data_IF_314716210109
#
_entry.id   IF_314716210109
#
_cell.length_a   1.000
_cell.length_b   1.000
_cell.length_c   1.000
_cell.angle_alpha   90.00
_cell.angle_beta   90.00
_cell.angle_gamma   90.00
#
_symmetry.space_group_name_H-M   'P 1'
#
loop_
_entity.id
_entity.type
_entity.pdbx_description
1 polymer ?
#
# COMPACT_ATOMS: atom_id res chain seq x y z
N UNK A 1 15.29 28.94 -38.03
CA UNK A 1 14.48 28.45 -37.25
C UNK A 1 13.15 27.80 -37.48
N UNK A 2 12.67 26.46 -37.53
CA UNK A 2 11.78 25.69 -37.45
C UNK A 2 11.28 25.41 -36.59
N UNK A 3 9.73 26.22 -36.99
CA UNK A 3 8.53 26.32 -36.44
C UNK A 3 8.11 25.14 -36.29
N UNK A 4 8.16 23.95 -35.03
CA UNK A 4 7.34 23.00 -35.11
C UNK A 4 5.82 23.20 -35.14
N UNK A 5 4.89 23.15 -35.74
CA UNK A 5 3.69 22.97 -36.17
C UNK A 5 3.44 22.12 -34.54
N UNK A 6 2.88 22.53 -33.46
CA UNK A 6 1.85 22.02 -32.25
C UNK A 6 0.90 21.59 -32.90
N UNK A 7 0.63 20.32 -33.00
CA UNK A 7 -0.39 19.66 -33.26
C UNK A 7 -1.02 19.78 -31.86
N UNK A 8 -3.02 19.53 -32.42
CA UNK A 8 -3.73 19.34 -31.64
C UNK A 8 -3.74 18.36 -30.13
N UNK A 9 -3.09 17.37 -30.74
CA UNK A 9 -2.60 15.81 -29.45
C UNK A 9 -1.35 16.93 -28.82
N UNK A 10 -0.67 17.54 -28.85
CA UNK A 10 0.53 18.00 -28.09
C UNK A 10 -0.23 19.06 -27.23
N UNK A 11 -1.02 19.55 -27.47
CA UNK A 11 -2.05 20.52 -26.74
C UNK A 11 -2.44 19.75 -25.40
N UNK A 12 -3.22 18.95 -25.96
CA UNK A 12 -4.19 17.65 -24.94
C UNK A 12 -2.99 17.08 -24.13
N UNK A 13 -1.68 16.95 -24.31
CA UNK A 13 -0.94 16.20 -23.56
C UNK A 13 -0.14 16.93 -22.29
N UNK A 14 0.04 18.88 -23.19
CA UNK A 14 0.54 19.40 -22.12
C UNK A 14 -0.44 20.00 -20.90
N UNK A 15 -2.05 19.90 -21.55
CA UNK A 15 -2.94 19.89 -20.36
C UNK A 15 -2.92 18.78 -19.73
N UNK A 16 -3.08 18.38 -20.02
CA UNK A 16 -3.10 16.86 -19.18
C UNK A 16 -1.89 16.78 -18.27
N UNK A 17 -0.88 16.88 -18.47
CA UNK A 17 0.83 17.06 -17.65
C UNK A 17 0.39 17.96 -16.64
N UNK A 18 0.15 19.22 -17.20
CA UNK A 18 -0.39 20.41 -15.86
C UNK A 18 -1.11 19.92 -14.94
N UNK A 19 -2.47 19.58 -15.30
CA UNK A 19 -3.55 19.05 -14.76
C UNK A 19 -2.86 18.03 -13.68
N UNK A 20 -2.84 17.19 -14.30
CA UNK A 20 -2.17 16.06 -13.28
C UNK A 20 -0.72 16.61 -12.41
N UNK A 21 0.10 17.50 -12.74
CA UNK A 21 0.90 17.87 -11.70
C UNK A 21 0.08 18.61 -10.62
N UNK A 22 -0.68 19.46 -11.28
CA UNK A 22 -1.52 20.12 -10.26
C UNK A 22 -2.69 19.57 -8.73
N UNK A 23 -3.14 18.23 -9.27
CA UNK A 23 -4.34 17.79 -8.48
C UNK A 23 -3.19 16.51 -7.96
N UNK A 24 -2.00 15.81 -8.45
CA UNK A 24 -1.38 14.86 -7.60
C UNK A 24 -0.55 16.03 -7.04
N UNK A 25 -0.18 17.30 -6.35
CA UNK A 25 0.89 17.91 -5.76
C UNK A 25 0.78 17.74 -4.75
N UNK A 26 -0.50 17.57 -4.11
CA UNK A 26 -0.81 17.65 -2.40
C UNK A 26 -0.43 16.46 -1.53
N UNK A 27 -0.94 15.85 -2.56
CA UNK A 27 -0.52 14.18 -0.98
C UNK A 27 -0.62 13.34 -2.23
N UNK A 28 0.43 11.43 -1.34
CA UNK A 28 1.41 10.78 -1.57
C UNK A 28 0.13 9.82 -2.60
N UNK A 29 -1.41 10.50 -2.13
CA UNK A 29 -2.36 8.97 -3.03
C UNK A 29 -3.67 9.84 -2.07
N UNK A 30 -4.39 11.03 -2.80
CA UNK A 30 -5.63 11.75 -2.49
C UNK A 30 -6.37 11.06 -3.27
N UNK A 31 -7.40 10.62 -2.25
CA UNK A 31 -8.42 9.55 -3.01
C UNK A 31 -9.66 10.59 -3.49
N UNK A 32 -9.27 11.90 -3.83
CA UNK A 32 -9.87 12.92 -4.49
C UNK A 32 -9.13 12.61 -5.73
N UNK A 33 -7.81 12.65 -5.93
CA UNK A 33 -7.28 12.35 -7.39
C UNK A 33 -7.57 11.43 -7.92
N UNK A 34 -7.71 10.27 -6.93
CA UNK A 34 -8.47 8.91 -7.78
C UNK A 34 -9.60 9.24 -8.34
N UNK A 35 -10.51 10.27 -7.97
CA UNK A 35 -11.93 10.28 -8.29
C UNK A 35 -11.82 11.04 -9.42
N UNK A 36 -11.30 12.40 -9.33
CA UNK A 36 -10.99 13.53 -10.36
C UNK A 36 -10.34 12.82 -11.62
N UNK A 37 -9.25 11.77 -11.45
CA UNK A 37 -8.94 10.97 -12.67
C UNK A 37 -10.02 9.95 -13.12
N UNK A 38 -10.85 9.44 -12.13
CA UNK A 38 -11.83 8.64 -13.08
C UNK A 38 -12.82 9.49 -13.67
N UNK A 39 -13.21 10.52 -13.47
CA UNK A 39 -14.11 11.34 -13.92
C UNK A 39 -13.91 12.04 -15.25
N UNK A 40 -12.58 12.30 -14.97
CA UNK A 40 -11.87 13.41 -16.37
C UNK A 40 -11.73 12.50 -17.59
N UNK A 41 -12.20 12.08 -18.49
CA UNK A 41 -12.36 11.16 -19.37
C UNK A 41 -11.32 11.62 -20.52
N UNK A 42 -11.62 12.84 -20.65
CA UNK A 42 -10.42 13.78 -21.74
C UNK A 42 -9.03 13.46 -21.55
N UNK A 43 -8.85 13.31 -20.50
CA UNK A 43 -7.34 13.08 -20.09
C UNK A 43 -6.95 11.37 -20.56
N UNK A 44 -7.41 10.75 -20.28
CA UNK A 44 -7.68 9.42 -20.16
C UNK A 44 -6.71 8.67 -21.84
N UNK A 45 -6.90 9.08 -22.73
CA UNK A 45 -6.73 8.79 -24.34
C UNK A 45 -5.04 9.05 -24.44
N UNK A 46 -4.64 9.77 -23.71
CA UNK A 46 -3.18 10.44 -23.77
C UNK A 46 -2.14 10.24 -22.19
N UNK A 47 -3.07 9.28 -20.92
CA UNK A 47 -2.76 9.21 -20.00
C UNK A 47 -1.50 8.40 -19.64
N UNK A 48 -1.24 7.72 -20.61
CA UNK A 48 0.33 6.83 -20.62
C UNK A 48 1.51 7.51 -21.42
N UNK A 49 1.16 8.22 -22.18
CA UNK A 49 2.53 9.12 -23.03
C UNK A 49 2.57 10.71 -21.86
N UNK A 50 1.87 10.77 -21.23
CA UNK A 50 2.24 11.97 -20.05
C UNK A 50 2.61 11.33 -19.24
N UNK A 51 2.04 10.09 -18.65
CA UNK A 51 3.19 9.48 -17.96
C UNK A 51 4.74 9.30 -17.96
N UNK A 52 5.17 9.21 -19.22
CA UNK A 52 6.47 8.61 -19.62
C UNK A 52 7.57 9.93 -19.54
N UNK A 53 6.56 11.06 -19.58
CA UNK A 53 7.44 12.88 -19.29
C UNK A 53 6.95 13.22 -17.87
N UNK A 54 6.31 12.66 -17.32
CA UNK A 54 6.49 13.28 -15.90
C UNK A 54 7.28 12.84 -14.68
N UNK A 55 8.01 13.98 -14.12
CA UNK A 55 8.66 13.45 -12.82
C UNK A 55 8.45 12.37 -12.39
N UNK A 56 9.57 11.37 -11.81
CA UNK A 56 8.85 10.20 -10.88
C UNK A 56 8.24 10.29 -9.82
N UNK A 57 7.81 11.59 -8.42
CA UNK A 57 7.50 11.70 -7.66
C UNK A 57 5.91 12.03 -8.17
N UNK A 58 5.62 12.54 -9.38
CA UNK A 58 4.49 12.58 -9.53
C UNK A 58 3.96 10.96 -10.74
N UNK A 59 4.88 10.27 -10.89
CA UNK A 59 4.78 8.89 -11.69
C UNK A 59 4.27 7.57 -10.77
N UNK A 60 5.05 7.86 -9.51
CA UNK A 60 4.46 7.15 -8.14
C UNK A 60 3.15 7.84 -7.70
N UNK A 61 3.12 8.88 -7.57
CA UNK A 61 1.40 9.42 -7.00
C UNK A 61 0.20 9.02 -8.21
N UNK A 62 0.84 9.06 -9.60
CA UNK A 62 -0.40 8.65 -10.39
C UNK A 62 -0.78 7.15 -10.26
N UNK A 63 0.20 6.50 -10.42
CA UNK A 63 0.25 4.78 -10.22
C UNK A 63 -0.54 4.19 -9.00
N UNK A 64 -0.17 5.63 -7.44
CA UNK A 64 -0.86 4.58 -6.26
C UNK A 64 -2.26 5.61 -6.35
N UNK A 65 -2.68 6.96 -6.68
CA UNK A 65 -4.00 7.22 -7.18
C UNK A 65 -4.72 6.07 -8.06
N UNK A 66 -4.18 5.74 -9.16
CA UNK A 66 -4.84 4.89 -10.14
C UNK A 66 -5.21 3.23 -9.66
N UNK A 67 -4.34 2.87 -8.50
CA UNK A 67 -4.86 1.91 -7.48
C UNK A 67 -6.02 1.96 -6.66
N UNK A 68 -6.15 3.24 -5.98
CA UNK A 68 -7.39 3.62 -5.60
C UNK A 68 -8.70 3.42 -6.28
N UNK A 69 -8.74 3.61 -7.72
CA UNK A 69 -9.81 3.23 -8.19
C UNK A 69 -10.20 1.79 -8.48
N UNK A 70 -11.84 1.60 -7.82
CA UNK A 70 -11.94 0.13 -8.07
C UNK A 70 -12.06 -0.61 -9.43
N UNK A 71 -11.63 -1.63 -9.45
CA UNK A 71 -11.98 -2.59 -10.52
C UNK A 71 -13.45 -2.43 -11.01
N UNK A 72 -14.47 -2.24 -10.53
CA UNK A 72 -15.85 -2.39 -10.84
C UNK A 72 -16.42 -0.87 -11.35
N UNK A 73 -16.03 0.21 -10.68
CA UNK A 73 -15.99 1.42 -11.27
C UNK A 73 -15.18 1.83 -12.32
N UNK A 74 -13.60 1.53 -12.94
CA UNK A 74 -13.27 1.83 -13.83
C UNK A 74 -13.67 1.66 -15.29
N UNK A 75 -13.26 3.08 -15.69
CA UNK A 75 -14.01 3.07 -17.51
C UNK A 75 -12.77 2.16 -18.15
N UNK A 76 -14.01 1.39 -19.28
CA UNK A 76 -12.81 0.71 -20.00
C UNK A 76 -11.76 1.58 -20.58
N UNK A 77 -11.54 2.62 -20.87
CA UNK A 77 -10.77 3.81 -21.63
C UNK A 77 -9.33 3.82 -20.65
N UNK A 78 -9.31 3.56 -19.37
CA UNK A 78 -8.53 3.70 -18.50
C UNK A 78 -7.96 2.46 -18.11
N UNK A 79 -8.51 1.39 -18.19
CA UNK A 79 -7.83 -0.21 -17.93
C UNK A 79 -7.12 -0.55 -18.85
N UNK A 80 -7.08 -0.52 -20.61
CA UNK A 80 -5.84 0.07 -20.85
C UNK A 80 -4.70 0.57 -21.31
N UNK A 81 -5.09 1.89 -20.36
CA UNK A 81 -3.81 3.08 -20.37
C UNK A 81 -3.37 2.72 -18.91
N UNK A 82 -3.97 1.73 -17.86
CA UNK A 82 -3.03 1.30 -16.67
C UNK A 82 -2.19 -0.07 -17.12
N UNK A 83 -3.08 -0.54 -18.46
CA UNK A 83 -1.55 -1.77 -19.01
C UNK A 83 -0.34 -1.46 -18.91
N UNK A 84 -0.60 -0.23 -20.19
CA UNK A 84 0.48 0.31 -20.86
C UNK A 84 1.50 1.30 -19.73
N UNK A 85 0.55 2.14 -18.91
CA UNK A 85 1.37 2.72 -17.47
C UNK A 85 2.26 1.62 -16.90
N UNK A 86 1.66 0.20 -16.24
CA UNK A 86 2.56 -0.67 -15.41
C UNK A 86 3.62 -1.00 -15.93
N UNK A 87 3.27 -1.08 -17.58
CA UNK A 87 4.41 -2.06 -18.29
C UNK A 87 6.05 -1.15 -18.40
N UNK A 88 5.62 0.24 -18.56
CA UNK A 88 6.44 1.28 -18.87
C UNK A 88 7.16 1.38 -17.59
N UNK A 89 6.04 1.81 -16.67
CA UNK A 89 6.61 1.65 -14.82
C UNK A 89 7.43 1.00 -14.71
N UNK A 90 7.17 -0.75 -14.85
CA UNK A 90 8.25 -1.46 -14.19
C UNK A 90 9.83 -1.96 -15.18
N UNK A 91 9.34 -0.75 -16.13
CA UNK A 91 10.91 -0.54 -17.33
C UNK A 91 11.69 1.02 -16.94
N UNK A 92 10.86 1.51 -16.13
CA UNK A 92 11.75 2.54 -15.40
C UNK A 92 13.01 2.73 -14.73
N UNK A 93 13.66 3.83 -15.38
CA UNK A 93 14.93 4.10 -14.25
C UNK A 93 15.26 3.90 -13.06
N UNK A 94 13.79 4.37 -12.72
CA UNK A 94 13.43 4.96 -11.12
C UNK A 94 12.96 3.26 -10.15
N UNK A 95 13.49 2.82 -8.89
CA UNK A 95 13.53 2.13 -8.41
C UNK A 95 11.68 2.29 -7.91
N UNK A 96 11.56 3.60 -6.99
CA UNK A 96 10.06 3.57 -6.64
C UNK A 96 9.42 3.73 -7.28
N UNK A 97 9.21 4.01 -9.00
CA UNK A 97 8.16 4.03 -9.88
C UNK A 97 8.32 2.48 -10.19
N UNK A 98 9.24 1.79 -10.64
CA UNK A 98 8.94 0.13 -10.81
C UNK A 98 9.05 -0.19 -9.32
N UNK A 99 9.05 -0.35 -8.26
CA UNK A 99 8.35 -1.08 -6.82
C UNK A 99 6.76 -0.37 -6.78
N UNK A 100 6.26 0.68 -7.21
CA UNK A 100 4.65 0.87 -7.27
C UNK A 100 4.29 0.28 -8.24
N UNK A 101 4.68 0.01 -9.55
CA UNK A 101 4.42 -0.39 -10.66
C UNK A 101 4.14 -1.88 -10.43
N UNK A 102 5.37 -2.74 -9.33
CA UNK A 102 5.18 -3.82 -9.13
C UNK A 102 4.20 -4.74 -8.26
N UNK A 103 4.02 -3.73 -7.27
CA UNK A 103 2.47 -3.68 -6.08
C UNK A 103 1.51 -3.31 -6.83
N UNK A 104 1.01 -2.96 -7.70
CA UNK A 104 -0.36 -2.64 -8.51
C UNK A 104 -0.67 -4.01 -8.85
N UNK A 105 -1.50 -4.55 -7.91
CA UNK A 105 -2.50 -5.87 -8.67
C UNK A 105 -3.13 -5.97 -8.93
N UNK A 106 -3.79 -4.97 -9.17
CA UNK A 106 -5.46 -4.81 -9.56
C UNK A 106 -5.38 -5.34 -11.28
N UNK A 107 -4.28 -5.27 -11.82
CA UNK A 107 -4.14 -5.60 -13.30
C UNK A 107 -3.37 -6.71 -13.48
N UNK A 108 -2.45 -7.63 -12.03
CA UNK A 108 -2.24 -8.61 -12.15
C UNK A 108 -2.44 -9.69 -11.36
N UNK A 109 -2.55 -11.02 -12.16
CA UNK A 109 -3.44 -11.77 -11.42
C UNK A 109 -2.27 -12.93 -10.33
N UNK A 110 -0.85 -12.35 -10.08
CA UNK A 110 0.20 -12.20 -9.34
C UNK A 110 -0.20 -11.47 -8.31
N UNK A 111 0.12 -12.14 -7.26
CA UNK A 111 0.25 -11.18 -5.83
C UNK A 111 1.49 -9.81 -5.93
N UNK A 112 1.16 -8.61 -5.18
CA UNK A 112 1.98 -8.00 -5.48
C UNK A 112 3.29 -8.26 -4.78
N UNK A 113 3.46 -9.25 -4.29
CA UNK A 113 4.87 -9.30 -3.24
C UNK A 113 5.74 -10.00 -4.15
N UNK A 114 4.90 -10.96 -4.95
CA UNK A 114 5.77 -12.17 -5.72
C UNK A 114 5.70 -11.37 -7.22
N UNK A 115 5.49 -10.56 -7.74
CA UNK A 115 5.92 -9.13 -9.05
C UNK A 115 7.06 -8.37 -8.37
N UNK A 116 6.52 -7.71 -6.77
CA UNK A 116 7.90 -7.28 -6.34
C UNK A 116 9.13 -7.79 -6.57
N UNK A 117 8.81 -9.18 -5.96
CA UNK A 117 10.02 -10.10 -5.76
C UNK A 117 10.94 -10.37 -7.26
N UNK A 118 10.81 -10.54 -8.36
CA UNK A 118 10.69 -10.69 -9.82
C UNK A 118 11.43 -9.56 -9.80
N UNK A 119 11.05 -8.72 -9.88
CA UNK A 119 11.92 -6.69 -9.95
C UNK A 119 13.02 -6.53 -9.19
N UNK A 120 12.92 -7.13 -7.78
CA UNK A 120 14.01 -6.70 -6.91
C UNK A 120 14.18 -8.12 -6.16
N UNK A 121 15.21 -8.74 -6.78
CA UNK A 121 15.43 -9.79 -6.01
C UNK A 121 15.98 -10.43 -4.57
N UNK A 122 16.67 -9.36 -4.47
CA UNK A 122 16.95 -8.78 -3.01
C UNK A 122 15.80 -8.79 -1.81
N UNK A 123 14.64 -8.70 -2.15
CA UNK A 123 13.54 -8.73 -1.09
C UNK A 123 13.15 -10.24 -0.52
N UNK A 124 13.60 -10.84 -1.29
CA UNK A 124 13.51 -12.79 -1.29
C UNK A 124 14.40 -13.05 0.12
N UNK A 125 15.36 -12.45 0.00
CA UNK A 125 16.27 -12.42 0.54
C UNK A 125 16.03 -11.91 2.11
N UNK A 126 15.77 -10.25 2.28
CA UNK A 126 15.19 -9.77 3.22
C UNK A 126 14.04 -10.16 3.79
N UNK A 127 13.34 -10.91 3.11
CA UNK A 127 11.64 -11.83 3.96
C UNK A 127 12.10 -12.82 4.33
N UNK A 128 13.26 -13.81 3.89
CA UNK A 128 13.66 -14.73 4.21
C UNK A 128 14.47 -14.82 5.99
N UNK A 129 15.61 -13.74 5.62
CA UNK A 129 16.37 -12.82 7.00
C UNK A 129 15.02 -12.53 7.80
N UNK A 130 14.22 -12.03 7.86
CA UNK A 130 13.21 -11.76 8.63
C UNK A 130 12.09 -13.15 9.15
N UNK A 131 11.99 -13.38 8.68
CA UNK A 131 11.39 -14.92 9.03
C UNK A 131 12.12 -16.06 10.02
N UNK A 132 13.75 -15.91 9.32
CA UNK A 132 14.41 -16.78 10.35
C UNK A 132 14.33 -15.75 11.47
N UNK A 133 14.71 -14.41 11.73
CA UNK A 133 15.08 -13.57 12.39
C UNK A 133 13.51 -13.68 13.54
N UNK A 134 12.46 -13.45 12.74
CA UNK A 134 10.92 -13.86 13.64
C UNK A 134 10.82 -15.28 14.21
N UNK A 135 10.93 -16.41 13.72
CA UNK A 135 11.48 -17.63 14.40
C UNK A 135 12.04 -17.93 15.25
N UNK A 136 12.98 -16.91 15.48
CA UNK A 136 14.49 -17.17 16.38
C UNK A 136 13.94 -16.57 17.57
N UNK A 137 12.65 -15.36 17.55
CA UNK A 137 12.52 -14.87 18.98
C UNK A 137 11.48 -16.01 19.76
N UNK A 138 12.25 -16.50 20.75
CA UNK A 138 11.93 -17.71 21.96
C UNK A 138 10.51 -17.02 22.35
N UNK A 139 9.83 -16.26 22.50
CA UNK A 139 8.65 -15.92 22.97
C UNK A 139 7.81 -14.64 22.58
N UNK A 140 6.65 -15.31 21.91
CA UNK A 140 5.50 -14.25 21.41
C UNK A 140 5.16 -13.38 22.22
N UNK A 141 5.63 -12.00 22.92
CA UNK A 141 5.69 -11.47 23.43
C UNK A 141 4.76 -9.73 22.98
N UNK A 142 3.77 -10.74 23.21
CA UNK A 142 2.37 -9.55 23.08
C UNK A 142 1.90 -8.90 21.87
N UNK A 143 2.60 -9.11 20.74
CA UNK A 143 1.99 -8.09 19.78
C UNK A 143 1.01 -9.06 18.79
N UNK A 144 -0.09 -9.95 19.07
CA UNK A 144 -1.30 -10.22 18.75
C UNK A 144 -1.68 -9.40 17.42
N UNK A 145 -2.05 -9.39 16.40
CA UNK A 145 -3.22 -9.08 15.42
C UNK A 145 -4.20 -8.23 16.57
N UNK A 146 -4.81 -7.33 16.13
CA UNK A 146 -5.56 -6.21 16.68
C UNK A 146 -6.92 -6.86 16.14
N UNK A 147 -7.15 -7.53 15.49
CA UNK A 147 -8.27 -8.01 15.42
C UNK A 147 -8.71 -9.32 16.92
N UNK A 148 -7.82 -9.60 17.26
CA UNK A 148 -8.04 -10.71 18.71
C UNK A 148 -8.84 -10.70 19.05
N UNK A 149 -8.28 -9.16 19.85
CA UNK A 149 -8.95 -8.27 20.65
C UNK A 149 -10.84 -8.90 20.52
N UNK A 150 -11.47 -8.44 19.40
CA UNK A 150 -12.56 -8.89 18.91
C UNK A 150 -12.89 -10.67 19.00
N UNK A 151 -12.55 -11.35 18.86
CA UNK A 151 -12.80 -12.52 18.34
C UNK A 151 -13.23 -13.31 19.32
N UNK A 152 -13.88 -14.38 19.62
CA UNK A 152 -14.63 -15.29 21.07
C UNK A 152 -13.34 -16.29 20.91
N UNK A 153 -13.30 -16.35 22.59
CA UNK A 153 -12.26 -16.99 22.58
C UNK A 153 -11.71 -18.70 21.73
N UNK A 154 -12.71 -19.33 21.79
CA UNK A 154 -13.02 -20.49 21.48
C UNK A 154 -12.56 -20.27 19.79
N UNK A 155 -12.01 -18.96 19.52
CA UNK A 155 -12.12 -18.75 17.46
C UNK A 155 -10.45 -18.48 17.67
N UNK A 156 -10.31 -17.93 18.69
CA UNK A 156 -8.73 -17.43 18.94
C UNK A 156 -7.98 -18.94 18.94
N UNK A 157 -8.62 -19.43 19.72
CA UNK A 157 -6.96 -20.71 20.15
C UNK A 157 -6.89 -21.45 18.78
N UNK A 158 -7.80 -21.68 17.51
CA UNK A 158 -7.55 -22.05 16.72
C UNK A 158 -6.38 -21.93 15.69
N UNK A 159 -5.83 -20.59 15.47
CA UNK A 159 -4.37 -19.98 14.43
C UNK A 159 -3.56 -19.76 15.39
N UNK A 160 -4.11 -19.51 16.69
CA UNK A 160 -2.78 -18.99 17.98
C UNK A 160 -3.12 -19.94 19.01
N UNK A 161 -2.39 -21.38 18.99
CA UNK A 161 -2.62 -21.71 20.17
C UNK A 161 -2.02 -21.53 21.54
N UNK A 162 -1.98 -20.85 21.96
CA UNK A 162 -1.81 -20.56 23.47
C UNK A 162 -1.80 -19.05 23.80
N UNK A 163 -3.01 -18.95 24.64
CA UNK A 163 -2.87 -17.93 25.63
C UNK A 163 -1.93 -17.58 26.67
N UNK A 164 -0.92 -17.24 26.25
CA UNK A 164 0.31 -17.30 27.04
C UNK A 164 -0.01 -16.42 28.61
N UNK A 165 -0.18 -17.26 29.55
CA UNK A 165 -0.69 -17.12 30.90
C UNK A 165 0.56 -16.23 31.43
N UNK A 166 -0.34 -14.92 32.38
CA UNK A 166 0.77 -14.20 32.73
C UNK A 166 1.88 -14.68 33.59
N UNK A 167 2.62 -14.42 33.58
CA UNK A 167 3.91 -15.25 34.29
C UNK A 167 3.68 -14.28 35.68
N UNK A 168 3.74 -15.71 36.28
CA UNK A 168 3.08 -15.44 37.53
C UNK A 168 4.60 -14.87 38.81
N UNK A 169 4.35 -13.60 38.62
CA UNK A 169 5.34 -12.80 39.39
C UNK A 169 5.33 -12.67 41.18
N UNK A 170 4.04 -13.24 41.66
CA UNK A 170 4.15 -13.84 43.06
C UNK A 170 2.43 -14.47 42.99
N UNK A 171 2.77 -15.34 44.28
CA UNK A 171 1.43 -15.94 45.04
C UNK A 171 0.14 -14.90 45.92
N UNK A 172 -0.78 -14.63 45.50
CA UNK A 172 -1.81 -13.84 45.86
C UNK A 172 -2.33 -14.38 47.29
N UNK A 173 -2.41 -13.76 48.53
CA UNK A 173 -2.24 -14.66 50.10
C UNK A 173 -3.51 -14.06 50.11
N UNK A 174 -4.24 -13.84 49.28
CA UNK A 174 -6.26 -14.25 49.65
C UNK A 174 -6.77 -12.46 48.76
N UNK A 175 -7.95 -12.78 48.50
CA UNK A 175 -8.49 -11.96 47.05
C UNK A 175 -8.74 -10.36 47.60
N UNK A 176 -8.15 -9.85 46.70
CA UNK A 176 -7.97 -7.86 47.14
C UNK A 176 -9.06 -7.31 47.24
N UNK A 177 -10.37 -7.94 47.14
CA UNK A 177 -11.68 -7.23 47.15
C UNK A 177 -11.69 -8.13 48.69
N UNK A 178 -11.46 -9.10 49.03
CA UNK A 178 -11.80 -9.41 50.60
C UNK A 178 -10.77 -9.37 51.49
N UNK A 179 -9.87 -8.50 51.71
CA UNK A 179 -8.79 -7.95 52.33
C UNK A 179 -9.36 -6.86 53.27
N UNK A 180 -9.44 -6.92 54.29
CA UNK A 180 -10.20 -5.95 55.44
C UNK A 180 -8.37 -5.25 55.67
N UNK A 181 -8.93 -4.02 55.06
CA UNK A 181 -7.51 -2.81 55.03
C UNK A 181 -7.32 -2.60 56.39
N UNK A 182 -6.81 -3.33 56.96
CA UNK A 182 -5.90 -2.87 58.74
C UNK A 182 -5.41 -1.54 58.74
N UNK A 183 -6.47 -0.55 59.30
CA UNK A 183 -5.95 0.65 59.76
C UNK A 183 -4.71 0.21 60.11
N UNK A 184 -3.54 0.44 60.24
CA UNK A 184 -2.55 0.58 60.90
C UNK A 184 -2.82 2.00 61.68
N UNK A 185 -3.27 2.11 62.98
CA UNK A 185 -3.59 2.77 63.55
C UNK A 185 -2.49 4.70 64.11
N UNK A 186 -3.08 5.14 64.15
CA UNK A 186 -2.65 6.92 64.71
C UNK A 186 -2.31 6.63 66.23
#
# INVERSE_FOLDING_TARGET
MTSKSITMTDNLQEYARLWLQCNLATDWCASSASVEISQNKHIHPVLSEVFKILEPTFQVRLILSLSLISCLERPDSLTEQLTTIRKVALNSQDEIVRAAAAMFGDISPSTGFETLSKVFPEIKTTAHDLVDHLNGMQEPIGCYPAIESFLHPAVRAAPYPLHVSNPKHFQARGDPAVMPFKKVGS
#
